data_IF_656623208847
#
_entry.id   IF_656623208847
#
_cell.length_a   1.000
_cell.length_b   1.000
_cell.length_c   1.000
_cell.angle_alpha   90.00
_cell.angle_beta   90.00
_cell.angle_gamma   90.00
#
_symmetry.space_group_name_H-M   'P 1'
#
loop_
_entity.id
_entity.type
_entity.pdbx_description
1 polymer ?
#
# COMPACT_ATOMS: atom_id res chain seq x y z
N UNK A 1 0.90 33.35 10.86
CA UNK A 1 0.25 32.37 9.87
C UNK A 1 1.78 31.75 9.52
N UNK A 2 0.78 30.03 9.19
CA UNK A 2 1.27 28.97 8.54
C UNK A 2 2.24 28.08 10.03
N UNK A 3 0.78 27.36 9.85
CA UNK A 3 1.03 25.60 10.25
C UNK A 3 0.02 25.00 9.32
N UNK A 4 -1.55 25.78 9.41
CA UNK A 4 -2.73 24.71 9.13
C UNK A 4 -2.65 24.37 7.35
N UNK A 5 -1.78 24.47 6.60
CA UNK A 5 -2.20 24.90 5.39
C UNK A 5 -1.02 23.16 4.57
N UNK A 6 -0.26 22.63 5.82
CA UNK A 6 0.59 20.95 5.59
C UNK A 6 -0.34 20.15 6.20
N UNK A 7 -1.88 20.41 6.64
CA UNK A 7 -2.37 19.24 7.30
C UNK A 7 -3.62 18.35 5.96
N UNK A 8 -3.84 19.46 5.14
CA UNK A 8 -4.29 19.25 4.00
C UNK A 8 -4.35 18.41 2.89
N UNK A 9 -3.31 17.77 3.08
CA UNK A 9 -2.62 16.64 1.84
C UNK A 9 -2.30 15.17 2.26
N UNK A 10 -2.57 14.86 3.75
CA UNK A 10 -2.23 13.45 3.80
C UNK A 10 -3.48 13.26 4.71
N UNK A 11 -4.00 11.96 4.05
CA UNK A 11 -5.70 10.92 4.58
C UNK A 11 -4.68 9.99 5.45
N UNK A 12 -5.44 10.43 6.27
CA UNK A 12 -5.79 9.35 7.57
C UNK A 12 -6.38 8.26 6.89
N UNK A 13 -5.33 7.09 7.32
CA UNK A 13 -5.75 5.46 6.99
C UNK A 13 -5.49 4.51 7.86
N UNK A 14 -5.82 5.21 8.95
CA UNK A 14 -5.93 3.81 9.92
C UNK A 14 -7.06 3.03 9.92
N UNK A 15 -8.71 3.84 10.12
CA UNK A 15 -9.47 3.20 9.74
C UNK A 15 -9.15 2.07 8.62
N UNK A 16 -8.60 2.40 7.79
CA UNK A 16 -8.76 1.65 6.13
C UNK A 16 -8.00 0.43 6.56
N UNK A 17 -7.18 0.79 6.95
CA UNK A 17 -5.70 -0.32 7.41
C UNK A 17 -6.56 -1.46 8.60
N UNK A 18 -7.26 -0.60 9.05
CA UNK A 18 -7.87 -1.66 10.47
C UNK A 18 -9.51 -3.11 9.91
N UNK A 19 -9.49 -2.23 8.83
CA UNK A 19 -10.43 -2.73 8.24
C UNK A 19 -9.88 -4.05 7.07
N UNK A 20 -9.01 -3.59 6.36
CA UNK A 20 -8.19 -4.54 5.58
C UNK A 20 -7.72 -5.46 6.61
N UNK A 21 -7.20 -5.61 7.82
CA UNK A 21 -6.59 -6.17 8.17
C UNK A 21 -7.31 -7.31 9.32
N UNK A 22 -8.81 -6.20 9.50
CA UNK A 22 -9.97 -7.77 10.05
C UNK A 22 -10.28 -8.56 8.75
N UNK A 23 -10.16 -8.57 7.70
CA UNK A 23 -10.77 -8.97 6.32
C UNK A 23 -8.97 -10.20 6.28
N UNK A 24 -8.38 -9.80 6.32
CA UNK A 24 -6.86 -10.50 6.26
C UNK A 24 -7.17 -12.05 6.85
N UNK A 25 -7.06 -11.32 8.60
CA UNK A 25 -7.79 -12.27 9.36
C UNK A 25 -8.63 -13.28 9.69
N UNK A 26 -9.88 -13.37 8.55
CA UNK A 26 -10.90 -13.61 8.83
C UNK A 26 -10.70 -15.25 7.91
N UNK A 27 -10.99 -16.25 8.74
CA UNK A 27 -10.12 -17.50 8.08
C UNK A 27 -11.04 -17.93 6.91
N UNK A 28 -11.87 -17.16 6.12
CA UNK A 28 -12.20 -17.66 4.95
C UNK A 28 -10.92 -17.06 3.59
N UNK A 29 -10.57 -16.13 3.94
CA UNK A 29 -8.93 -15.53 3.40
C UNK A 29 -7.92 -15.49 3.97
N UNK A 30 -7.42 -15.56 5.19
CA UNK A 30 -6.22 -16.12 5.54
C UNK A 30 -5.10 -15.42 5.14
N UNK A 31 -5.19 -14.20 4.69
CA UNK A 31 -3.67 -13.69 4.10
C UNK A 31 -2.86 -12.75 4.66
N UNK A 32 -1.49 -13.20 4.75
CA UNK A 32 0.02 -13.25 5.61
C UNK A 32 -0.04 -11.27 4.82
N UNK A 33 -0.21 -11.27 3.96
CA UNK A 33 -0.25 -9.82 3.22
C UNK A 33 -1.28 -9.80 1.98
N UNK A 34 -1.48 -8.22 1.67
CA UNK A 34 -2.60 -7.87 0.54
C UNK A 34 -1.20 -7.06 -0.22
N UNK A 35 -1.39 -7.11 -1.62
CA UNK A 35 -0.78 -6.26 -2.76
C UNK A 35 -1.29 -5.52 -3.67
N UNK A 36 -1.43 -4.35 -3.46
CA UNK A 36 -1.92 -3.31 -4.46
C UNK A 36 -0.61 -3.16 -5.22
N UNK A 37 -0.67 -3.73 -6.91
CA UNK A 37 0.92 -3.52 -7.90
C UNK A 37 0.32 -2.18 -8.79
N UNK A 38 1.30 -1.57 -9.40
CA UNK A 38 0.62 -0.63 -10.04
C UNK A 38 0.77 -1.39 -11.38
N UNK A 39 -0.30 -1.10 -12.04
CA UNK A 39 -0.54 -1.55 -13.20
C UNK A 39 -0.18 -0.86 -14.58
N UNK A 40 1.05 -1.17 -15.33
CA UNK A 40 1.44 -0.59 -16.88
C UNK A 40 0.55 0.31 -17.54
N UNK A 41 -0.06 1.36 -17.92
CA UNK A 41 -0.28 2.29 -18.38
C UNK A 41 -1.36 2.23 -19.28
N UNK A 42 -1.91 0.86 -19.30
CA UNK A 42 -3.20 0.18 -20.00
C UNK A 42 -4.20 -0.24 -19.53
N UNK A 43 -4.32 -0.51 -18.75
CA UNK A 43 -5.64 -1.02 -17.78
C UNK A 43 -5.43 -0.06 -16.41
N UNK A 44 -5.05 1.44 -16.39
CA UNK A 44 -4.81 2.43 -15.39
C UNK A 44 -6.07 2.96 -14.86
N UNK A 45 -7.45 2.62 -14.23
CA UNK A 45 -8.12 3.20 -13.83
C UNK A 45 -8.78 3.14 -12.32
N UNK A 46 -8.96 1.32 -12.16
CA UNK A 46 -8.97 0.78 -10.68
C UNK A 46 -7.88 0.61 -10.14
N UNK A 47 -6.60 0.23 -10.47
CA UNK A 47 -6.13 -0.36 -9.12
C UNK A 47 -5.23 0.99 -8.73
N UNK A 48 -5.17 2.14 -9.39
CA UNK A 48 -4.75 3.52 -9.03
C UNK A 48 -5.26 3.90 -8.02
N UNK A 49 -6.96 3.81 -7.92
CA UNK A 49 -7.80 4.42 -7.11
C UNK A 49 -7.36 3.27 -5.87
N UNK A 50 -7.35 1.78 -5.80
CA UNK A 50 -6.95 1.36 -5.01
C UNK A 50 -5.84 1.78 -4.04
N UNK A 51 -5.07 1.95 -4.40
CA UNK A 51 -3.71 2.35 -4.06
C UNK A 51 -3.62 3.42 -3.59
N UNK A 52 -4.28 4.86 -3.97
CA UNK A 52 -4.71 5.80 -3.49
C UNK A 52 -5.77 5.45 -1.89
N UNK A 53 -6.69 4.90 -2.64
CA UNK A 53 -7.55 4.54 -1.40
C UNK A 53 -6.90 4.09 0.09
N UNK A 54 -6.41 3.19 -0.26
CA UNK A 54 -5.65 2.45 0.86
C UNK A 54 -4.56 3.57 1.23
N UNK A 55 -3.94 3.93 0.72
CA UNK A 55 -2.67 4.66 1.59
C UNK A 55 -2.65 5.88 1.33
N UNK A 56 -3.73 6.62 0.55
CA UNK A 56 -3.62 8.26 0.19
C UNK A 56 -2.42 8.91 -0.72
N UNK A 57 -1.85 7.91 -1.53
CA UNK A 57 -0.50 8.31 -2.41
C UNK A 57 -1.50 8.22 -4.01
N UNK A 58 -1.58 9.29 -4.11
CA UNK A 58 -1.95 9.39 -5.40
C UNK A 58 -0.72 9.48 -6.70
N UNK A 59 0.68 9.29 -6.48
CA UNK A 59 1.36 9.10 -8.10
C UNK A 59 1.25 7.85 -8.28
N UNK A 60 1.28 8.01 -9.68
CA UNK A 60 1.07 7.24 -10.61
C UNK A 60 1.79 5.83 -10.57
N UNK A 61 2.79 5.59 -10.34
CA UNK A 61 4.09 4.67 -9.87
C UNK A 61 4.04 4.11 -8.54
N UNK A 62 3.85 2.98 -8.24
CA UNK A 62 4.73 2.46 -6.76
C UNK A 62 3.12 1.28 -6.53
N UNK A 63 3.78 0.39 -5.57
CA UNK A 63 3.80 -0.65 -5.42
C UNK A 63 3.20 -0.39 -3.49
N UNK A 64 1.66 -0.86 -3.29
CA UNK A 64 1.43 -0.84 -1.73
C UNK A 64 1.35 -2.35 -0.98
N UNK A 65 2.07 -2.52 -0.06
CA UNK A 65 2.37 -3.67 0.79
C UNK A 65 1.76 -3.57 1.85
N UNK A 66 0.18 -4.24 2.34
CA UNK A 66 -0.23 -4.33 3.82
C UNK A 66 0.20 -5.77 4.60
N UNK A 67 0.57 -5.71 5.01
CA UNK A 67 0.64 -7.39 6.11
C UNK A 67 -0.15 -6.98 7.29
N UNK A 68 -0.50 -7.92 8.05
CA UNK A 68 -1.41 -8.31 9.58
C UNK A 68 -0.80 -7.40 10.31
N UNK A 69 0.29 -6.27 10.28
CA UNK A 69 0.78 -5.92 11.59
C UNK A 69 2.05 -4.23 10.81
N UNK A 70 2.05 -4.55 9.49
CA UNK A 70 2.63 -3.34 8.70
C UNK A 70 2.16 -2.34 7.70
N UNK A 71 2.50 -1.70 6.90
CA UNK A 71 2.17 -0.96 5.87
C UNK A 71 3.16 -0.52 4.67
N UNK A 72 3.78 -0.67 3.70
CA UNK A 72 4.65 -0.40 3.62
C UNK A 72 4.36 0.31 1.51
N UNK A 73 4.88 1.30 1.09
CA UNK A 73 4.50 1.88 -0.01
C UNK A 73 5.91 1.78 -0.47
N UNK A 74 6.31 1.09 -2.02
CA UNK A 74 7.10 1.30 -2.61
C UNK A 74 7.22 2.17 -4.23
N UNK A 75 8.00 2.76 -4.30
CA UNK A 75 7.81 3.61 -5.20
C UNK A 75 9.11 4.40 -6.04
N UNK A 76 9.46 4.54 -7.14
CA UNK A 76 10.54 5.39 -7.60
C UNK A 76 10.93 6.55 -7.43
N UNK A 77 12.33 7.37 -7.66
CA UNK A 77 12.59 8.65 -7.23
C UNK A 77 12.08 9.69 -7.89
N UNK A 78 11.12 9.22 -8.64
CA UNK A 78 10.37 10.84 -9.22
C UNK A 78 9.33 10.76 -7.79
N UNK A 79 8.91 9.87 -7.52
CA UNK A 79 7.66 10.10 -6.50
C UNK A 79 7.49 10.26 -5.06
N UNK A 80 9.17 9.81 -4.52
CA UNK A 80 9.99 9.97 -2.92
C UNK A 80 9.42 11.13 -2.17
N UNK A 81 9.42 12.71 -2.91
CA UNK A 81 9.09 13.78 -2.01
C UNK A 81 7.33 13.57 -1.99
N UNK A 82 6.63 13.54 -3.05
CA UNK A 82 5.20 13.11 -2.70
C UNK A 82 5.07 12.20 -1.86
N UNK A 83 5.28 10.98 -2.19
CA UNK A 83 4.83 10.04 -0.87
C UNK A 83 5.23 10.32 0.41
N UNK A 84 6.35 10.96 0.48
CA UNK A 84 6.85 11.51 2.22
C UNK A 84 5.90 12.58 2.35
N UNK A 85 5.33 13.27 1.96
CA UNK A 85 4.27 14.53 2.63
C UNK A 85 2.84 13.41 2.04
N UNK A 86 2.56 12.81 1.33
CA UNK A 86 1.06 11.93 1.37
C UNK A 86 0.73 10.89 1.99
N UNK A 87 1.85 10.06 2.54
CA UNK A 87 1.42 9.47 3.39
C UNK A 87 1.77 9.55 5.08
N UNK A 88 0.33 9.04 5.65
CA UNK A 88 0.16 9.20 7.26
C UNK A 88 1.60 8.09 7.57
N UNK A 89 1.65 8.37 9.68
CA UNK A 89 2.34 7.43 10.06
C UNK A 89 2.10 5.95 10.24
N UNK A 90 1.09 5.20 9.56
CA UNK A 90 1.12 3.80 9.30
C UNK A 90 1.80 3.77 7.94
N UNK A 91 2.54 4.05 7.05
CA UNK A 91 2.93 3.77 6.21
C UNK A 91 4.40 3.50 6.08
N UNK A 92 5.37 3.02 6.16
CA UNK A 92 6.56 2.89 5.30
C UNK A 92 6.62 3.00 3.99
N UNK A 93 7.76 4.64 3.72
CA UNK A 93 8.04 4.65 2.28
C UNK A 93 9.69 4.00 1.75
N UNK A 94 9.75 3.07 1.21
CA UNK A 94 10.26 1.96 0.77
C UNK A 94 10.94 2.80 -0.96
N UNK A 95 11.79 2.96 -0.69
CA UNK A 95 12.60 4.18 -1.96
C UNK A 95 12.80 3.23 -2.62
N UNK A 96 12.75 2.22 -3.68
CA UNK A 96 13.05 1.81 -4.79
C UNK A 96 14.36 2.30 -5.32
N UNK A 97 15.18 1.33 -5.68
CA UNK A 97 16.54 2.01 -6.63
C UNK A 97 17.94 2.28 -5.49
N UNK A 98 17.88 2.71 -4.57
CA UNK A 98 18.45 2.82 -3.61
C UNK A 98 19.26 2.09 -2.80
N UNK A 99 20.58 1.75 -2.20
CA UNK A 99 21.14 0.44 -2.18
C UNK A 99 20.80 -0.09 -0.83
N UNK A 100 20.15 -1.13 -0.13
CA UNK A 100 19.77 -1.15 0.74
C UNK A 100 17.93 -1.61 1.01
N UNK A 101 17.65 -1.15 0.09
CA UNK A 101 15.88 -1.45 0.00
C UNK A 101 15.81 -2.13 -1.02
N UNK A 102 15.09 -3.51 0.03
CA UNK A 102 14.26 -4.69 -0.94
C UNK A 102 13.26 -4.05 -2.06
N UNK A 103 13.08 -5.07 -2.85
CA UNK A 103 11.70 -5.13 -3.97
C UNK A 103 11.01 -5.26 -2.97
N UNK A 104 9.35 -5.38 -3.63
CA UNK A 104 8.29 -5.44 -2.68
C UNK A 104 8.15 -6.87 -2.86
N UNK A 105 8.78 -7.45 -3.93
CA UNK A 105 9.20 -9.37 -4.07
C UNK A 105 9.88 -9.42 -2.99
N UNK A 106 10.51 -9.20 -2.62
CA UNK A 106 11.71 -10.04 -1.63
C UNK A 106 11.13 -9.19 -0.03
N UNK A 107 10.67 -8.00 -0.30
CA UNK A 107 10.15 -7.53 0.99
C UNK A 107 8.70 -8.56 1.61
N UNK A 108 7.91 -8.87 0.91
CA UNK A 108 7.08 -10.21 0.70
C UNK A 108 7.76 -11.47 1.24
N UNK A 109 9.14 -11.87 0.32
CA UNK A 109 9.61 -13.02 0.84
C UNK A 109 9.62 -12.98 2.79
N UNK A 110 10.27 -12.00 2.80
CA UNK A 110 11.09 -11.53 4.41
C UNK A 110 9.58 -11.35 5.73
N UNK A 111 8.55 -11.10 4.87
CA UNK A 111 7.32 -11.02 6.37
C UNK A 111 6.40 -11.65 5.93
N UNK A 112 6.40 -12.85 5.03
CA UNK A 112 5.93 -14.21 4.93
C UNK A 112 6.57 -15.13 5.52
N UNK A 113 6.56 -14.93 6.65
CA UNK A 113 6.63 -16.72 7.21
C UNK A 113 5.90 -17.53 6.34
N UNK A 114 6.99 -18.70 5.76
CA UNK A 114 6.92 -19.49 5.08
C UNK A 114 5.44 -20.26 4.41
N UNK A 115 4.80 -19.49 5.32
CA UNK A 115 3.27 -20.81 5.12
C UNK A 115 2.34 -19.88 4.28
N UNK A 116 2.13 -18.69 4.37
CA UNK A 116 0.81 -17.91 3.65
C UNK A 116 0.96 -17.59 2.48
N UNK A 117 1.59 -17.34 1.52
CA UNK A 117 1.73 -16.82 0.15
C UNK A 117 0.25 -17.41 -0.54
N UNK A 118 -0.83 -16.64 -0.33
CA UNK A 118 -1.78 -16.94 -0.98
C UNK A 118 -1.99 -15.19 -1.98
N UNK A 119 -1.34 -15.32 -3.68
CA UNK A 119 -1.53 -14.03 -4.29
C UNK A 119 -3.04 -14.30 -5.05
N UNK A 120 -3.65 -13.32 -4.20
CA UNK A 120 -5.26 -13.10 -4.43
C UNK A 120 -5.42 -11.96 -5.34
N UNK A 121 -5.27 -12.59 -6.53
CA UNK A 121 -5.38 -11.42 -7.99
C UNK A 121 -6.62 -10.74 -8.02
N UNK A 122 -7.36 -11.39 -7.60
CA UNK A 122 -9.20 -10.86 -8.38
C UNK A 122 -9.58 -10.68 -7.31
N UNK A 123 -10.03 -11.16 -5.63
CA UNK A 123 -11.07 -11.60 -4.73
C UNK A 123 -11.88 -10.32 -3.87
N UNK A 124 -10.85 -9.51 -3.39
CA UNK A 124 -11.21 -8.32 -2.82
C UNK A 124 -11.35 -7.26 -2.66
N UNK A 125 -11.60 -6.92 -4.21
CA UNK A 125 -11.43 -5.24 -4.42
C UNK A 125 -12.63 -5.16 -4.77
N UNK A 126 -14.22 -5.71 -4.52
CA UNK A 126 -15.37 -4.99 -4.80
C UNK A 126 -16.04 -5.18 -3.34
N UNK A 127 -15.45 -5.25 -2.08
CA UNK A 127 -15.98 -4.86 -1.22
C UNK A 127 -15.62 -3.93 0.17
N UNK A 128 -14.63 -3.48 -0.60
CA UNK A 128 -13.42 -2.40 -0.02
C UNK A 128 -13.84 -1.12 -0.37
N UNK A 129 -14.59 -0.80 -1.65
CA UNK A 129 -14.98 0.46 -2.25
C UNK A 129 -16.29 1.09 -2.16
N UNK A 130 -16.91 0.45 -1.20
CA UNK A 130 -18.14 1.11 -1.04
C UNK A 130 -18.21 2.05 0.00
#
# INVERSE_FOLDING_TARGET
MSADTAELKRVHTTDRLRRLRALMTDPRYNLAAYVVPSEDAHQATDCDKRRQYISGFSGSAGCAVVTRDAAALFTDGRYFLQASQELDDNWTLMKQGLPGVPTWQDYLLQVADARALHASLAGIGAEFAK
#
